data_IF_436140689436
#
_entry.id   IF_436140689436
#
_cell.length_a   1.000
_cell.length_b   1.000
_cell.length_c   1.000
_cell.angle_alpha   90.00
_cell.angle_beta   90.00
_cell.angle_gamma   90.00
#
_symmetry.space_group_name_H-M   'P 1'
#
loop_
_entity.id
_entity.type
_entity.pdbx_description
1 polymer ?
#
# COMPACT_ATOMS: atom_id res chain seq x y z
N UNK A 1 50.42 -26.74 8.98
CA UNK A 1 49.19 -26.56 9.09
C UNK A 1 47.83 -25.80 9.61
N UNK A 2 47.11 -25.55 8.78
CA UNK A 2 45.70 -24.81 9.40
C UNK A 2 45.73 -23.18 9.45
N UNK A 3 44.26 -22.90 8.83
CA UNK A 3 44.32 -21.46 8.67
C UNK A 3 43.39 -20.43 9.83
N UNK A 4 43.44 -19.07 9.55
CA UNK A 4 41.87 -18.51 9.73
C UNK A 4 41.97 -17.77 11.15
N UNK A 5 41.52 -16.58 11.28
CA UNK A 5 41.24 -15.33 11.02
C UNK A 5 40.81 -14.62 11.96
N UNK A 6 40.81 -13.34 11.81
CA UNK A 6 40.30 -12.02 12.80
C UNK A 6 38.50 -11.61 12.53
N UNK A 7 37.59 -11.77 13.94
CA UNK A 7 36.45 -11.31 13.94
C UNK A 7 36.45 -10.32 15.08
N UNK A 8 36.30 -9.65 14.99
CA UNK A 8 35.89 -8.40 16.48
C UNK A 8 34.92 -7.35 15.46
N UNK A 9 33.91 -7.73 15.22
CA UNK A 9 32.65 -6.51 14.94
C UNK A 9 31.85 -6.23 16.40
N UNK A 10 32.47 -4.85 16.71
CA UNK A 10 31.77 -4.57 17.61
C UNK A 10 30.34 -3.65 17.28
N UNK A 11 29.11 -4.21 17.75
CA UNK A 11 27.95 -3.72 17.71
C UNK A 11 28.00 -2.28 18.80
N UNK A 12 27.72 -0.96 18.16
CA UNK A 12 27.21 0.07 18.43
C UNK A 12 26.21 0.29 18.24
N UNK A 13 25.05 0.66 19.55
CA UNK A 13 23.99 0.62 19.27
C UNK A 13 23.51 2.14 19.90
N UNK A 14 22.76 2.85 19.02
CA UNK A 14 22.59 4.67 19.10
C UNK A 14 21.25 4.32 18.92
N UNK A 15 20.29 4.74 19.93
CA UNK A 15 18.95 5.23 19.81
C UNK A 15 18.98 6.80 19.34
N UNK A 16 18.26 7.25 18.42
CA UNK A 16 17.78 8.52 17.88
C UNK A 16 16.52 8.46 18.28
N UNK A 17 15.63 9.82 18.85
CA UNK A 17 14.19 9.74 19.15
C UNK A 17 13.59 10.13 17.88
N UNK A 18 12.10 9.10 18.25
CA UNK A 18 11.32 9.51 17.12
C UNK A 18 11.17 9.05 15.94
N UNK A 19 11.02 7.69 15.93
CA UNK A 19 9.83 7.08 14.73
C UNK A 19 10.41 6.89 13.28
N UNK A 20 11.71 6.42 12.94
CA UNK A 20 12.33 5.72 11.92
C UNK A 20 13.37 4.76 12.39
N UNK A 21 12.22 3.21 12.92
CA UNK A 21 13.24 1.90 12.57
C UNK A 21 13.94 1.45 11.73
N UNK A 22 15.16 1.63 10.90
CA UNK A 22 15.78 1.39 10.06
C UNK A 22 17.17 0.51 10.30
N UNK A 23 17.00 -0.78 10.23
CA UNK A 23 18.08 -1.74 10.21
C UNK A 23 19.57 -1.42 9.28
N UNK A 24 20.26 -0.49 9.45
CA UNK A 24 21.25 -0.20 8.32
C UNK A 24 22.40 -1.39 8.84
N UNK A 25 22.23 -2.33 7.85
CA UNK A 25 23.78 -3.64 7.56
C UNK A 25 24.37 -2.62 6.72
N UNK A 26 25.93 -2.22 7.28
CA UNK A 26 26.73 -2.31 6.43
C UNK A 26 28.12 -3.42 6.69
N UNK A 27 27.95 -4.32 5.51
CA UNK A 27 28.96 -5.22 5.80
C UNK A 27 29.06 -6.20 4.63
N UNK A 28 31.13 -6.44 3.64
CA UNK A 28 30.92 -5.79 2.47
C UNK A 28 30.53 -7.63 1.57
N UNK A 29 30.18 -8.50 2.47
CA UNK A 29 29.46 -9.53 1.73
C UNK A 29 28.07 -10.31 2.39
N UNK A 30 26.80 -9.84 2.69
CA UNK A 30 25.61 -10.02 2.40
C UNK A 30 24.90 -10.82 1.62
N UNK A 31 24.89 -12.08 1.49
CA UNK A 31 23.95 -13.01 0.81
C UNK A 31 22.58 -13.31 2.17
N UNK A 32 21.70 -12.43 1.05
CA UNK A 32 20.18 -12.72 2.18
C UNK A 32 19.78 -13.65 1.08
N UNK A 33 19.83 -15.53 2.07
CA UNK A 33 19.42 -16.62 1.45
C UNK A 33 17.63 -16.48 2.09
N UNK A 34 17.07 -15.69 1.41
CA UNK A 34 15.48 -16.00 2.22
C UNK A 34 14.88 -17.15 1.99
N UNK A 35 15.13 -18.18 2.73
CA UNK A 35 14.14 -19.37 2.54
C UNK A 35 12.49 -19.59 3.09
N UNK A 36 11.88 -19.44 1.99
CA UNK A 36 10.04 -19.21 2.10
C UNK A 36 9.88 -20.65 1.89
N UNK A 37 9.23 -20.97 3.04
CA UNK A 37 8.60 -22.62 2.79
C UNK A 37 6.97 -22.45 3.21
N UNK A 38 6.59 -22.23 1.49
CA UNK A 38 5.01 -22.52 1.18
C UNK A 38 4.02 -22.35 1.99
N UNK A 39 2.96 -22.13 1.07
CA UNK A 39 2.04 -22.07 -0.12
C UNK A 39 1.82 -20.97 -0.92
N UNK A 40 2.20 -20.90 -1.82
CA UNK A 40 1.52 -20.24 -3.29
C UNK A 40 0.65 -18.80 -3.44
N UNK A 41 1.28 -18.07 -2.80
CA UNK A 41 0.53 -16.64 -3.53
C UNK A 41 1.32 -16.50 -5.40
N UNK A 42 0.14 -16.23 -5.71
CA UNK A 42 0.36 -15.56 -7.08
C UNK A 42 1.93 -14.81 -6.98
N UNK A 43 2.49 -15.17 -7.88
CA UNK A 43 4.32 -14.86 -8.00
C UNK A 43 3.59 -13.44 -8.51
N UNK A 44 4.24 -12.35 -7.20
CA UNK A 44 4.37 -11.02 -7.79
C UNK A 44 5.58 -11.10 -8.65
N UNK A 45 5.14 -10.99 -9.88
CA UNK A 45 6.58 -10.63 -10.95
C UNK A 45 7.08 -9.40 -10.61
N UNK A 46 8.47 -9.29 -10.13
CA UNK A 46 8.74 -8.00 -9.44
C UNK A 46 9.11 -6.92 -10.59
N UNK A 47 8.36 -7.14 -11.87
CA UNK A 47 8.74 -6.41 -13.01
C UNK A 47 7.98 -5.13 -13.20
N UNK A 48 7.09 -4.89 -12.87
CA UNK A 48 6.19 -3.99 -13.02
C UNK A 48 5.98 -3.32 -11.89
N UNK A 49 5.76 -1.83 -11.62
CA UNK A 49 5.32 -1.48 -10.50
C UNK A 49 3.85 -1.75 -10.58
N UNK A 50 3.12 -1.64 -9.60
CA UNK A 50 1.79 -1.80 -10.00
C UNK A 50 1.00 -0.39 -10.32
N UNK A 51 0.18 -0.35 -11.66
CA UNK A 51 -0.81 0.47 -11.61
C UNK A 51 -1.89 0.76 -11.05
N UNK A 52 -2.72 1.53 -11.21
CA UNK A 52 -3.65 2.11 -10.29
C UNK A 52 -5.16 0.80 -10.48
N UNK A 53 -5.01 0.80 -11.90
CA UNK A 53 -5.77 -0.18 -12.69
C UNK A 53 -5.32 -1.48 -11.98
N UNK A 54 -4.47 -1.99 -11.70
CA UNK A 54 -4.69 -2.95 -11.21
C UNK A 54 -4.42 -3.37 -9.65
N UNK A 55 -4.02 -1.90 -8.78
CA UNK A 55 -4.53 -2.25 -7.65
C UNK A 55 -5.97 -1.99 -6.94
N UNK A 56 -6.72 -1.78 -8.31
CA UNK A 56 -8.41 -1.56 -8.05
C UNK A 56 -9.05 -2.90 -8.17
N UNK A 57 -8.34 -3.88 -9.37
CA UNK A 57 -8.09 -4.96 -9.85
C UNK A 57 -8.58 -5.71 -8.88
N UNK A 58 -7.04 -5.82 -8.25
CA UNK A 58 -6.97 -6.68 -6.88
C UNK A 58 -7.94 -6.39 -5.97
N UNK A 59 -8.45 -5.41 -5.43
CA UNK A 59 -9.31 -4.53 -4.68
C UNK A 59 -10.49 -5.35 -4.87
N UNK A 60 -11.39 -5.61 -6.42
CA UNK A 60 -12.41 -6.10 -6.64
C UNK A 60 -12.15 -7.80 -6.34
N UNK A 61 -11.31 -8.48 -6.82
CA UNK A 61 -11.20 -9.67 -6.74
C UNK A 61 -10.96 -10.26 -5.00
N UNK A 62 -10.20 -9.15 -4.12
CA UNK A 62 -10.64 -9.31 -2.41
C UNK A 62 -12.01 -9.05 -2.58
N UNK A 63 -12.78 -8.60 -2.79
CA UNK A 63 -14.04 -8.15 -2.15
C UNK A 63 -14.78 -9.03 -3.25
N UNK A 64 -15.19 -10.13 -4.11
CA UNK A 64 -15.46 -11.08 -4.57
C UNK A 64 -15.21 -12.30 -4.03
N UNK A 65 -13.95 -12.62 -3.47
CA UNK A 65 -13.41 -13.48 -2.74
C UNK A 65 -13.87 -13.76 -1.31
N UNK A 66 -14.55 -12.47 -0.92
CA UNK A 66 -14.67 -12.26 0.68
C UNK A 66 -15.65 -13.09 1.21
N UNK A 67 -16.37 -13.87 0.48
CA UNK A 67 -17.86 -14.40 0.17
C UNK A 67 -19.02 -13.83 1.27
N UNK A 68 -19.18 -12.58 0.97
CA UNK A 68 -20.03 -11.83 0.69
C UNK A 68 -21.26 -11.97 0.35
N UNK A 69 -22.62 -11.44 0.65
CA UNK A 69 -23.72 -11.78 0.17
C UNK A 69 -24.32 -10.88 -1.24
N UNK A 70 -24.72 -11.27 -2.54
CA UNK A 70 -24.56 -10.95 -3.42
C UNK A 70 -24.48 -9.03 -3.42
N UNK A 71 -25.88 -8.79 -2.76
CA UNK A 71 -25.95 -7.46 -2.67
C UNK A 71 -24.66 -6.42 -2.11
N UNK A 72 -24.31 -7.02 -0.82
CA UNK A 72 -22.98 -6.01 -0.40
C UNK A 72 -21.89 -6.12 -1.38
N UNK A 73 -21.86 -7.53 -2.27
CA UNK A 73 -20.34 -7.36 -3.15
C UNK A 73 -21.05 -6.53 -4.15
N UNK A 74 -21.82 -6.43 -4.74
CA UNK A 74 -22.55 -5.26 -5.70
C UNK A 74 -22.37 -4.15 -5.34
N UNK A 75 -22.47 -3.69 -4.29
CA UNK A 75 -22.65 -2.28 -3.62
C UNK A 75 -20.75 -1.88 -3.47
N UNK A 76 -20.12 -2.80 -3.07
CA UNK A 76 -18.86 -2.81 -2.83
C UNK A 76 -17.87 -2.45 -4.02
N UNK A 77 -18.31 -3.60 -5.18
CA UNK A 77 -17.83 -2.87 -6.27
C UNK A 77 -18.14 -1.68 -6.98
N UNK A 78 -19.39 -1.29 -7.02
CA UNK A 78 -19.98 0.32 -7.50
C UNK A 78 -18.79 0.80 -6.81
N UNK A 79 -18.41 1.05 -5.49
CA UNK A 79 -17.52 2.22 -5.26
C UNK A 79 -16.25 1.51 -5.21
N UNK A 80 -15.91 0.59 -5.87
CA UNK A 80 -14.62 0.76 -6.45
C UNK A 80 -14.26 1.26 -7.61
N UNK A 81 -15.54 1.38 -8.34
CA UNK A 81 -15.49 1.92 -9.74
C UNK A 81 -16.08 3.26 -9.59
N UNK A 82 -16.05 4.27 -8.58
CA UNK A 82 -16.38 5.38 -8.33
C UNK A 82 -15.24 6.19 -7.26
N UNK A 83 -14.36 5.42 -7.19
CA UNK A 83 -13.04 5.58 -6.72
C UNK A 83 -12.40 5.30 -7.54
N UNK A 84 -12.54 5.14 -8.68
CA UNK A 84 -11.59 4.50 -9.81
C UNK A 84 -12.26 5.67 -10.59
N UNK A 85 -12.83 6.36 -11.11
CA UNK A 85 -13.49 7.69 -11.46
C UNK A 85 -13.06 8.74 -10.82
N UNK A 86 -13.21 8.51 -9.86
CA UNK A 86 -12.81 10.28 -9.10
C UNK A 86 -11.04 10.25 -8.69
N UNK A 87 -10.21 9.03 -9.00
CA UNK A 87 -8.68 9.36 -8.69
C UNK A 87 -8.25 9.32 -10.26
N UNK A 88 -8.86 9.09 -11.11
CA UNK A 88 -8.56 9.14 -12.77
C UNK A 88 -9.62 10.51 -13.13
N UNK A 89 -10.00 11.29 -12.62
CA UNK A 89 -10.74 12.32 -13.10
C UNK A 89 -9.45 13.64 -13.32
N UNK A 90 -9.96 14.11 -14.43
CA UNK A 90 -8.62 15.46 -14.92
C UNK A 90 -8.27 15.99 -13.70
N UNK A 91 -9.23 16.48 -12.95
CA UNK A 91 -8.92 16.98 -11.37
C UNK A 91 -9.49 15.99 -10.37
N UNK A 92 -8.54 15.09 -9.85
CA UNK A 92 -9.20 14.32 -8.41
C UNK A 92 -10.07 14.18 -7.83
N UNK A 93 -11.20 14.14 -7.60
CA UNK A 93 -12.30 14.06 -6.50
C UNK A 93 -12.20 14.08 -5.16
N UNK A 94 -11.36 14.33 -4.58
CA UNK A 94 -11.67 14.57 -2.88
C UNK A 94 -12.42 14.10 -2.52
N UNK A 95 -13.65 14.58 -2.77
CA UNK A 95 -14.99 14.30 -1.77
C UNK A 95 -15.61 13.10 -1.90
N UNK A 96 -15.44 12.25 -3.57
CA UNK A 96 -16.11 10.93 -3.34
C UNK A 96 -14.55 9.86 -2.43
N UNK A 97 -13.79 10.45 -3.11
CA UNK A 97 -12.61 9.78 -2.50
C UNK A 97 -12.84 9.11 -1.31
N UNK A 98 -12.89 10.76 -0.54
CA UNK A 98 -13.56 10.81 1.02
C UNK A 98 -14.82 9.16 1.57
N UNK A 99 -15.48 10.04 0.74
CA UNK A 99 -16.67 9.20 1.12
C UNK A 99 -16.73 7.91 0.91
N UNK A 100 -15.88 7.22 -0.47
CA UNK A 100 -15.97 6.09 -0.34
C UNK A 100 -15.00 5.35 0.59
N UNK A 101 -14.05 5.94 0.76
CA UNK A 101 -13.16 5.32 1.98
C UNK A 101 -14.27 5.54 3.62
N UNK A 102 -15.00 6.70 3.70
CA UNK A 102 -15.86 6.68 4.60
C UNK A 102 -17.13 5.34 4.93
N UNK A 103 -17.41 4.91 3.51
CA UNK A 103 -18.16 4.06 2.97
C UNK A 103 -17.73 2.59 4.00
N UNK A 104 -16.97 2.15 2.72
CA UNK A 104 -16.20 1.02 3.36
C UNK A 104 -15.62 0.84 4.81
N UNK A 105 -15.21 1.84 5.21
CA UNK A 105 -14.97 1.71 7.06
C UNK A 105 -16.29 1.83 7.90
N UNK A 106 -17.47 2.64 7.25
CA UNK A 106 -18.53 1.88 8.14
C UNK A 106 -19.68 0.34 7.83
N UNK A 107 -19.62 0.25 6.32
CA UNK A 107 -20.16 -0.89 5.95
C UNK A 107 -18.88 -2.25 5.85
N UNK A 108 -17.87 -1.95 5.62
CA UNK A 108 -17.09 -3.02 5.51
C UNK A 108 -15.67 -3.31 6.18
N UNK A 109 -15.64 -2.89 7.22
CA UNK A 109 -14.00 -2.63 7.88
C UNK A 109 -13.10 -3.65 7.76
N UNK A 110 -13.29 -4.54 7.34
CA UNK A 110 -12.44 -5.44 6.63
C UNK A 110 -11.61 -5.05 5.94
N UNK A 111 -12.28 -4.26 4.50
CA UNK A 111 -11.72 -3.81 3.59
C UNK A 111 -11.08 -2.10 3.78
N UNK A 112 -11.80 -1.47 5.11
CA UNK A 112 -11.22 -0.40 5.39
C UNK A 112 -9.49 0.02 5.10
N UNK A 113 -8.87 -0.87 5.67
CA UNK A 113 -7.61 -0.63 5.43
C UNK A 113 -6.50 -0.91 4.23
N UNK A 114 -8.02 -1.51 3.52
CA UNK A 114 -7.00 -1.76 2.42
C UNK A 114 -7.52 -0.39 1.26
N UNK A 115 -8.52 0.19 1.24
CA UNK A 115 -9.23 1.13 0.51
C UNK A 115 -7.69 2.03 1.32
N UNK A 116 -7.60 2.54 2.36
CA UNK A 116 -7.05 3.48 2.87
C UNK A 116 -5.83 3.38 2.58
N UNK A 117 -4.92 2.58 2.54
CA UNK A 117 -3.30 1.95 2.00
C UNK A 117 -3.38 2.38 0.22
N UNK A 118 -4.44 2.09 -0.59
CA UNK A 118 -4.25 2.09 -1.64
C UNK A 118 -4.55 3.62 -1.92
N UNK A 119 -5.38 4.45 -1.53
CA UNK A 119 -5.32 6.24 -1.38
C UNK A 119 -3.83 6.43 -0.55
N UNK A 120 -3.42 6.16 0.44
CA UNK A 120 -2.13 6.94 0.71
C UNK A 120 -1.27 6.32 0.13
N UNK A 121 -1.21 5.44 -1.20
CA UNK A 121 -0.36 4.55 -1.74
C UNK A 121 0.20 5.63 -2.68
N UNK A 122 1.90 5.17 -3.82
CA UNK A 122 2.27 6.37 -4.38
C UNK A 122 1.51 6.69 -5.75
N UNK A 123 0.74 5.91 -6.35
CA UNK A 123 0.10 6.04 -7.37
C UNK A 123 -1.25 7.44 -7.21
N UNK A 124 -1.71 7.45 -6.35
CA UNK A 124 -3.03 8.11 -5.96
C UNK A 124 -2.40 9.34 -5.52
N UNK A 125 -1.59 9.50 -4.53
CA UNK A 125 -0.69 10.30 -4.61
C UNK A 125 0.11 11.36 -5.10
N UNK A 126 0.60 10.66 -6.12
CA UNK A 126 1.35 11.37 -7.57
C UNK A 126 0.10 11.64 -8.35
N UNK A 127 -0.86 11.14 -8.71
CA UNK A 127 -1.63 11.28 -9.51
C UNK A 127 -2.40 13.03 -9.00
N UNK A 128 -2.68 13.18 -7.37
CA UNK A 128 -3.30 14.28 -6.99
C UNK A 128 -2.34 15.19 -6.72
N UNK A 129 -0.80 15.00 -6.45
CA UNK A 129 0.06 15.99 -6.51
C UNK A 129 0.14 16.32 -8.42
N UNK A 130 0.15 15.34 -9.52
CA UNK A 130 0.27 16.26 -10.45
C UNK A 130 -1.20 17.38 -10.93
N UNK A 131 -2.24 16.99 -10.31
CA UNK A 131 -3.47 17.66 -10.23
C UNK A 131 -2.79 18.99 -9.40
N UNK A 132 -2.20 19.72 -8.81
CA UNK A 132 -1.67 20.59 -8.00
C UNK A 132 -0.96 20.71 -6.25
N UNK A 133 -0.68 21.50 -6.30
CA UNK A 133 -0.23 21.40 -4.60
C UNK A 133 -1.09 21.94 -3.64
N UNK A 134 -2.10 22.44 -4.38
CA UNK A 134 -3.14 23.01 -3.08
C UNK A 134 -4.14 21.68 -3.05
N UNK A 135 -4.43 21.07 -4.18
CA UNK A 135 -4.90 19.57 -3.85
C UNK A 135 -4.33 18.57 -3.42
N UNK A 136 -3.09 18.35 -3.26
CA UNK A 136 -2.21 17.15 -2.50
C UNK A 136 -2.70 18.39 -0.98
N UNK A 137 -2.45 19.40 -0.37
CA UNK A 137 -2.32 19.17 0.45
C UNK A 137 -3.71 19.69 1.22
N UNK A 138 -5.27 19.66 0.14
CA UNK A 138 -6.34 19.08 0.64
C UNK A 138 -6.54 17.46 0.63
N UNK A 139 -5.87 16.52 0.08
CA UNK A 139 -6.39 15.22 0.14
C UNK A 139 -5.21 14.78 1.30
N UNK A 140 -4.19 15.61 1.80
CA UNK A 140 -3.55 15.04 2.73
C UNK A 140 -4.58 15.87 4.18
N UNK A 141 -4.82 16.87 4.30
CA UNK A 141 -5.86 16.84 4.93
C UNK A 141 -7.30 16.34 5.69
N UNK A 142 -7.52 15.35 3.70
CA UNK A 142 -8.80 15.06 4.19
C UNK A 142 -9.33 13.36 4.31
N UNK A 143 -7.73 12.77 3.75
CA UNK A 143 -7.40 11.43 3.92
C UNK A 143 -6.50 10.85 4.56
N UNK A 144 -5.49 11.86 4.66
CA UNK A 144 -4.29 11.62 5.31
C UNK A 144 -3.51 11.29 6.67
N UNK A 145 -5.07 11.19 7.49
CA UNK A 145 -4.97 10.95 8.79
C UNK A 145 -5.76 9.76 9.32
#
# INVERSE_FOLDING_TARGET
MQHAQPTGGGSVNIHVGRDASGQITVGDHNTAEMHHTAPTAPTEDPAEAPDLTSALARLRELVEAAGLDETATRAALVRVDELEEAVTADRPDLATMEEVQGWFGRRMPAFAGTVHRLLLGPLVTRAVAAAGDELAQEFTRRIGT
#
